data_IF_985458654564
#
_entry.id   IF_985458654564
#
_cell.length_a   1.000
_cell.length_b   1.000
_cell.length_c   1.000
_cell.angle_alpha   90.00
_cell.angle_beta   90.00
_cell.angle_gamma   90.00
#
_symmetry.space_group_name_H-M   'P 1'
#
loop_
_entity.id
_entity.type
_entity.pdbx_description
1 polymer ?
#
# COMPACT_ATOMS: atom_id res chain seq x y z
N UNK A 1 5.36 0.19 -22.41
CA UNK A 1 6.87 -0.20 -22.48
C UNK A 1 7.36 1.15 -21.73
N UNK A 2 6.51 1.72 -20.94
CA UNK A 2 6.71 2.69 -20.15
C UNK A 2 6.94 2.60 -18.52
N UNK A 3 5.90 1.56 -18.17
CA UNK A 3 5.80 1.20 -16.91
C UNK A 3 7.50 0.43 -16.72
N UNK A 4 8.30 0.37 -15.75
CA UNK A 4 8.77 -0.60 -15.11
C UNK A 4 8.79 -1.07 -13.13
N UNK A 5 8.90 -2.39 -13.60
CA UNK A 5 9.08 -2.97 -12.03
C UNK A 5 10.20 -3.20 -11.40
N UNK A 6 11.29 -2.28 -10.56
CA UNK A 6 11.81 -2.81 -10.01
C UNK A 6 11.90 -3.49 -8.81
N UNK A 7 12.65 -4.78 -8.13
CA UNK A 7 12.75 -5.40 -7.07
C UNK A 7 13.76 -5.60 -6.12
N UNK A 8 14.03 -5.66 -5.10
CA UNK A 8 15.00 -6.17 -4.64
C UNK A 8 15.13 -8.08 -4.64
N UNK A 9 15.88 -8.91 -4.45
CA UNK A 9 15.87 -10.31 -4.74
C UNK A 9 15.61 -10.65 -3.94
N UNK A 10 14.04 -11.31 -3.31
CA UNK A 10 13.55 -11.71 -2.47
C UNK A 10 12.50 -13.44 -3.00
N UNK A 11 12.53 -13.17 -3.93
CA UNK A 11 11.96 -14.67 -4.52
C UNK A 11 10.71 -14.59 -4.49
N UNK A 12 10.06 -13.50 -4.78
CA UNK A 12 8.46 -13.37 -4.95
C UNK A 12 7.73 -13.56 -5.80
N UNK A 13 7.20 -14.99 -5.72
CA UNK A 13 5.94 -15.50 -6.68
C UNK A 13 5.51 -15.04 -7.14
N UNK A 14 4.89 -13.40 -6.88
CA UNK A 14 3.12 -13.00 -7.40
C UNK A 14 4.05 -11.99 -8.65
N UNK A 15 6.08 -12.04 -8.37
CA UNK A 15 6.20 -11.39 -10.08
C UNK A 15 6.70 -12.26 -10.94
N UNK A 16 6.10 -13.53 -11.04
CA UNK A 16 7.12 -14.25 -11.81
C UNK A 16 6.63 -14.25 -12.88
N UNK A 17 5.09 -13.57 -13.37
CA UNK A 17 4.22 -13.44 -14.50
C UNK A 17 5.30 -12.08 -15.48
N UNK A 18 5.15 -11.59 -14.15
CA UNK A 18 6.22 -9.97 -14.88
C UNK A 18 7.44 -10.57 -14.84
N UNK A 19 8.65 -11.08 -14.51
CA UNK A 19 10.02 -11.88 -14.88
C UNK A 19 9.21 -12.33 -16.46
N UNK A 20 8.22 -12.93 -16.79
CA UNK A 20 8.80 -13.98 -17.84
C UNK A 20 8.07 -13.27 -18.84
N UNK A 21 6.34 -12.66 -19.06
CA UNK A 21 6.05 -11.87 -19.78
C UNK A 21 6.71 -10.20 -20.17
N UNK A 22 7.26 -10.09 -19.28
CA UNK A 22 7.62 -8.17 -19.08
C UNK A 22 9.00 -8.29 -18.88
N UNK A 23 9.88 -9.07 -19.53
CA UNK A 23 11.30 -8.85 -18.74
C UNK A 23 11.98 -7.90 -19.33
N UNK A 24 11.82 -7.12 -20.35
CA UNK A 24 12.42 -5.94 -20.65
C UNK A 24 11.97 -4.38 -19.94
N UNK A 25 11.23 -4.95 -19.03
CA UNK A 25 10.52 -4.30 -18.11
C UNK A 25 10.63 -4.54 -16.59
N UNK A 26 11.52 -5.27 -16.29
CA UNK A 26 11.73 -6.67 -15.06
C UNK A 26 13.44 -5.48 -14.44
N UNK A 27 13.34 -4.83 -13.83
CA UNK A 27 14.69 -4.60 -12.72
C UNK A 27 14.91 -5.36 -11.74
N UNK A 28 15.90 -6.48 -11.18
CA UNK A 28 16.42 -6.67 -10.27
C UNK A 28 17.53 -6.21 -9.78
N UNK A 29 17.48 -5.21 -8.80
CA UNK A 29 18.70 -4.93 -7.95
C UNK A 29 19.62 -5.61 -7.55
N UNK A 30 19.40 -6.93 -7.33
CA UNK A 30 19.92 -7.91 -5.71
C UNK A 30 19.13 -7.63 -4.59
N UNK A 31 19.83 -8.13 -3.60
CA UNK A 31 19.27 -7.75 -1.74
C UNK A 31 19.84 -6.10 -1.40
N UNK A 32 19.26 -5.23 -2.48
CA UNK A 32 19.62 -4.04 -1.91
C UNK A 32 18.99 -3.20 -2.32
N UNK A 33 17.99 -2.75 -1.47
CA UNK A 33 16.66 -2.17 -1.47
C UNK A 33 16.74 -0.62 -1.59
N UNK A 34 18.05 -0.30 -1.15
CA UNK A 34 18.40 1.10 -0.86
C UNK A 34 18.55 1.16 -2.51
N UNK A 35 19.35 0.62 -3.33
CA UNK A 35 19.84 0.91 -4.43
C UNK A 35 18.30 0.74 -5.42
N UNK A 36 17.17 -0.20 -4.91
CA UNK A 36 16.46 -0.37 -5.78
C UNK A 36 15.39 1.14 -5.37
N UNK A 37 15.40 1.62 -4.89
CA UNK A 37 14.90 3.46 -4.84
C UNK A 37 15.53 4.29 -5.42
N UNK A 38 17.06 4.01 -5.64
CA UNK A 38 17.67 5.03 -6.27
C UNK A 38 17.59 4.68 -7.99
N UNK A 39 17.55 3.52 -8.31
CA UNK A 39 17.21 2.93 -9.17
C UNK A 39 15.94 3.65 -10.04
N UNK A 40 14.91 2.92 -9.19
CA UNK A 40 13.77 3.44 -9.79
C UNK A 40 13.72 5.03 -10.03
N UNK A 41 14.30 5.95 -8.96
CA UNK A 41 14.48 7.60 -9.22
C UNK A 41 14.64 7.87 -10.06
N UNK A 42 16.22 7.44 -10.15
CA UNK A 42 16.72 7.95 -11.83
C UNK A 42 15.73 7.43 -13.07
N UNK A 43 14.92 6.23 -12.96
CA UNK A 43 14.26 5.71 -13.79
C UNK A 43 13.10 6.84 -14.28
N UNK A 44 12.33 7.20 -13.26
CA UNK A 44 11.21 8.08 -13.20
C UNK A 44 11.79 9.76 -13.55
N UNK A 45 13.25 9.80 -13.44
CA UNK A 45 13.57 10.80 -13.93
C UNK A 45 13.67 10.83 -15.44
N UNK A 46 14.08 9.99 -16.19
CA UNK A 46 14.22 9.88 -17.43
C UNK A 46 12.39 9.13 -17.91
N UNK A 47 11.34 9.85 -17.42
CA UNK A 47 10.26 9.84 -17.58
C UNK A 47 9.30 8.70 -17.66
N UNK A 48 9.90 7.28 -16.74
CA UNK A 48 9.76 6.09 -16.49
C UNK A 48 8.47 6.24 -15.42
N UNK A 49 7.25 5.25 -15.43
CA UNK A 49 6.82 4.99 -14.43
C UNK A 49 7.15 4.11 -13.15
N UNK A 50 8.11 3.95 -12.73
CA UNK A 50 8.18 2.94 -11.97
C UNK A 50 8.18 2.41 -10.76
N UNK A 51 7.59 1.58 -10.48
CA UNK A 51 7.37 0.94 -8.94
C UNK A 51 8.51 -0.22 -8.51
N UNK A 52 8.38 0.46 -7.69
CA UNK A 52 9.38 -0.56 -6.64
C UNK A 52 8.68 -1.92 -6.20
N UNK A 53 9.21 -2.70 -5.70
CA UNK A 53 8.60 -4.37 -4.78
C UNK A 53 9.41 -4.79 -4.06
N UNK A 54 9.17 -4.34 -2.76
CA UNK A 54 9.71 -5.43 -1.48
C UNK A 54 9.42 -5.53 -0.17
N UNK A 55 9.65 -6.32 0.50
CA UNK A 55 9.25 -6.69 1.78
C UNK A 55 9.13 -5.37 2.48
N UNK A 56 7.71 -5.17 3.58
CA UNK A 56 7.32 -3.55 3.77
C UNK A 56 8.92 -3.22 4.54
N UNK A 57 9.21 -3.59 5.53
CA UNK A 57 10.41 -2.87 6.90
C UNK A 57 11.76 -2.49 5.66
N UNK A 58 11.91 -3.76 4.42
CA UNK A 58 12.96 -3.27 4.12
C UNK A 58 12.92 -2.27 2.86
N UNK A 59 11.66 -2.36 2.13
CA UNK A 59 11.64 -1.22 1.17
C UNK A 59 11.05 0.43 1.87
N UNK A 60 11.01 -0.02 3.10
CA UNK A 60 10.48 1.49 3.83
C UNK A 60 11.20 1.74 4.45
N UNK A 61 11.53 1.06 5.89
CA UNK A 61 12.58 1.63 7.15
C UNK A 61 14.00 1.73 6.39
N UNK A 62 14.66 0.83 6.00
CA UNK A 62 15.83 0.35 5.50
C UNK A 62 16.38 1.83 4.63
N UNK A 63 14.73 2.10 3.64
CA UNK A 63 15.28 2.86 2.85
C UNK A 63 14.60 4.19 2.98
N UNK A 64 14.27 5.08 4.31
CA UNK A 64 13.79 6.11 4.73
C UNK A 64 14.63 7.40 4.58
N UNK A 65 16.07 7.21 4.58
CA UNK A 65 16.44 8.15 3.79
C UNK A 65 16.44 8.54 2.29
N UNK A 66 16.45 7.08 1.54
CA UNK A 66 16.58 7.46 0.46
C UNK A 66 14.86 7.69 -0.58
N UNK A 67 14.25 7.53 0.61
CA UNK A 67 12.96 7.75 0.10
C UNK A 67 12.53 8.82 0.52
N UNK A 68 12.96 9.72 1.63
CA UNK A 68 12.38 11.16 2.00
C UNK A 68 13.63 12.12 1.12
N UNK A 69 14.71 11.83 0.45
CA UNK A 69 15.36 12.81 -0.39
C UNK A 69 14.88 12.47 -1.99
N UNK A 70 14.78 11.60 -1.87
CA UNK A 70 14.14 11.30 -3.54
C UNK A 70 12.69 11.90 -3.78
N UNK A 71 11.64 11.08 -2.85
CA UNK A 71 10.44 11.37 -3.32
C UNK A 71 9.77 13.01 -1.97
N UNK A 72 10.54 13.01 -1.08
CA UNK A 72 9.96 14.27 -0.67
C UNK A 72 10.64 15.34 -0.56
N UNK A 73 11.68 15.26 -0.75
CA UNK A 73 12.94 16.67 -1.45
C UNK A 73 12.97 17.12 -3.32
N UNK A 74 13.24 15.70 -3.49
CA UNK A 74 13.32 15.80 -5.15
C UNK A 74 12.04 15.71 -5.81
N UNK A 75 10.89 15.28 -5.10
CA UNK A 75 9.68 15.18 -5.43
C UNK A 75 9.43 14.23 -7.11
N UNK A 76 10.49 13.40 -6.91
CA UNK A 76 10.20 12.17 -7.79
C UNK A 76 9.36 11.30 -8.01
N UNK A 77 8.39 11.19 -8.93
CA UNK A 77 7.42 10.37 -8.54
C UNK A 77 7.82 8.68 -8.79
N UNK A 78 7.60 8.26 -7.52
CA UNK A 78 7.88 6.62 -7.39
C UNK A 78 6.90 5.98 -7.00
N UNK A 79 6.78 4.87 -7.02
CA UNK A 79 5.57 3.69 -6.69
C UNK A 79 6.22 3.05 -5.78
N UNK A 80 6.24 2.83 -4.49
CA UNK A 80 6.81 2.23 -3.34
C UNK A 80 5.65 0.82 -3.14
N UNK A 81 6.08 -0.09 -3.04
CA UNK A 81 4.75 -1.64 -3.14
C UNK A 81 5.79 -2.42 -1.88
N UNK A 82 4.96 -2.15 -0.63
CA UNK A 82 5.64 -3.18 0.75
C UNK A 82 4.83 -4.18 0.65
N UNK A 83 5.08 -5.07 0.57
CA UNK A 83 4.07 -6.25 1.34
C UNK A 83 4.69 -6.35 2.44
N UNK A 84 3.83 -7.24 3.26
CA UNK A 84 3.72 -8.20 4.70
C UNK A 84 3.77 -7.16 5.55
N UNK A 85 2.88 -5.86 5.35
CA UNK A 85 3.03 -4.73 6.65
C UNK A 85 2.31 -5.54 7.65
N UNK A 86 2.37 -4.76 8.76
CA UNK A 86 1.84 -4.79 10.28
C UNK A 86 2.21 -6.31 10.48
N UNK A 87 1.51 -7.39 10.84
CA UNK A 87 2.50 -8.69 11.34
C UNK A 87 2.28 -9.90 10.29
N UNK A 88 2.05 -9.50 8.77
CA UNK A 88 2.25 -10.08 7.77
C UNK A 88 2.78 -11.42 7.74
N UNK A 89 4.50 -11.18 8.24
CA UNK A 89 5.29 -11.99 8.21
C UNK A 89 5.84 -13.01 9.78
N UNK A 90 4.77 -13.49 10.26
CA UNK A 90 4.35 -13.76 11.31
C UNK A 90 5.34 -14.85 11.78
N UNK A 91 5.80 -15.52 10.89
CA UNK A 91 6.40 -17.04 11.19
C UNK A 91 8.11 -16.25 10.83
N UNK A 92 8.35 -15.17 10.57
CA UNK A 92 10.12 -14.68 9.90
C UNK A 92 10.49 -14.16 11.44
N UNK A 93 9.99 -13.59 12.39
CA UNK A 93 10.00 -12.94 13.40
C UNK A 93 10.23 -11.31 13.32
N UNK A 94 10.27 -10.76 14.73
CA UNK A 94 10.06 -9.16 14.65
C UNK A 94 11.29 -8.49 13.54
N UNK A 95 11.75 -8.58 12.81
CA UNK A 95 12.87 -7.95 11.43
C UNK A 95 12.08 -8.05 10.25
N UNK A 96 10.76 -8.72 10.52
CA UNK A 96 10.08 -8.69 8.89
C UNK A 96 8.60 -8.32 9.54
N UNK A 97 8.64 -7.74 10.92
CA UNK A 97 7.25 -7.14 11.49
C UNK A 97 7.57 -5.80 11.32
N UNK A 98 6.54 -4.86 10.87
CA UNK A 98 6.28 -3.40 10.36
C UNK A 98 4.58 -2.76 10.76
N UNK A 99 4.92 -2.49 11.65
CA UNK A 99 3.72 -1.61 12.66
C UNK A 99 3.59 -0.31 12.73
N UNK A 100 4.91 0.37 12.83
CA UNK A 100 4.91 1.69 12.53
C UNK A 100 5.17 2.38 10.83
N UNK A 101 5.11 1.66 10.20
CA UNK A 101 5.28 2.14 8.44
C UNK A 101 4.61 3.67 8.64
N UNK A 102 3.19 3.50 8.65
CA UNK A 102 2.17 4.29 8.51
C UNK A 102 2.59 6.15 9.02
N UNK A 103 2.96 5.80 10.37
CA UNK A 103 3.40 6.86 11.08
C UNK A 103 4.85 7.41 10.85
N UNK A 104 5.75 6.50 10.07
CA UNK A 104 6.94 7.13 9.51
C UNK A 104 7.39 7.54 8.02
N UNK A 105 6.37 7.04 7.54
CA UNK A 105 5.81 7.15 6.22
C UNK A 105 5.17 9.07 5.77
N UNK A 106 4.42 9.17 6.74
CA UNK A 106 3.75 9.96 6.82
C UNK A 106 4.11 11.28 6.77
N UNK A 107 5.72 11.17 7.88
CA UNK A 107 6.50 11.99 8.09
C UNK A 107 7.27 12.51 6.62
N UNK A 108 7.37 11.90 5.56
CA UNK A 108 7.69 12.47 4.15
C UNK A 108 7.02 13.41 3.48
N UNK A 109 7.45 14.68 2.96
CA UNK A 109 6.44 15.59 2.49
C UNK A 109 5.80 15.20 1.50
N UNK A 110 4.74 15.01 1.14
CA UNK A 110 3.83 14.81 -0.37
C UNK A 110 3.98 13.41 -0.57
N UNK A 111 4.22 12.32 0.09
CA UNK A 111 4.24 11.58 0.32
C UNK A 111 2.59 10.77 0.26
N UNK A 112 1.70 10.26 -0.38
CA UNK A 112 0.62 9.12 -0.46
C UNK A 112 1.11 8.22 0.36
N UNK A 113 0.03 7.60 0.93
CA UNK A 113 0.01 6.11 1.51
C UNK A 113 -1.18 5.27 1.23
N UNK A 114 -1.83 4.39 0.45
CA UNK A 114 -2.08 3.56 0.30
C UNK A 114 -2.41 2.46 0.90
N UNK A 115 -3.18 1.96 2.53
CA UNK A 115 -3.17 0.75 2.78
C UNK A 115 -4.50 0.23 2.26
N UNK A 116 -3.80 -1.03 1.10
CA UNK A 116 -5.02 -2.06 0.78
C UNK A 116 -5.80 -2.60 1.22
N UNK A 117 -6.90 -2.80 0.94
CA UNK A 117 -7.92 -3.61 1.72
C UNK A 117 -8.32 -4.83 1.06
N UNK A 118 -8.41 -4.71 -0.35
CA UNK A 118 -8.90 -6.22 -0.82
C UNK A 118 -7.80 -5.90 -2.30
N UNK A 119 -8.03 -7.18 -3.22
CA UNK A 119 -7.36 -7.20 -4.58
C UNK A 119 -7.91 -6.19 -5.72
N UNK A 120 -9.86 -6.05 -5.54
CA UNK A 120 -10.15 -4.42 -6.50
C UNK A 120 -9.38 -3.15 -5.95
N UNK A 121 -9.02 -2.77 -4.48
CA UNK A 121 -8.64 -1.54 -4.52
C UNK A 121 -7.23 -2.02 -4.69
N UNK A 122 -6.70 -2.60 -4.83
CA UNK A 122 -5.02 -3.13 -5.29
C UNK A 122 -5.19 -2.55 -6.83
N UNK A 123 -5.64 -3.29 -7.38
CA UNK A 123 -5.87 -2.89 -9.41
C UNK A 123 -6.19 -1.61 -9.54
N UNK A 124 -7.22 -1.04 -8.93
CA UNK A 124 -7.51 0.55 -8.70
C UNK A 124 -6.38 1.09 -8.41
N UNK A 125 -5.70 1.05 -7.46
CA UNK A 125 -4.72 1.93 -6.81
C UNK A 125 -3.63 1.57 -7.98
N UNK A 126 -3.06 0.42 -8.26
CA UNK A 126 -2.33 -0.11 -9.40
C UNK A 126 -2.44 1.11 -10.48
N UNK A 127 -3.02 1.08 -10.84
CA UNK A 127 -3.64 2.02 -12.21
C UNK A 127 -3.60 3.39 -11.76
N UNK A 128 -4.19 3.64 -11.00
CA UNK A 128 -4.12 5.37 -10.53
C UNK A 128 -2.52 5.89 -10.61
N UNK A 129 -1.90 4.72 -10.18
CA UNK A 129 -0.67 5.09 -9.49
C UNK A 129 0.05 5.61 -11.13
N UNK A 130 0.07 4.84 -12.55
CA UNK A 130 0.32 4.78 -13.48
C UNK A 130 0.11 6.96 -14.06
N UNK A 131 -0.64 7.25 -13.53
CA UNK A 131 -0.83 8.69 -13.61
C UNK A 131 -0.58 9.52 -12.67
N UNK A 132 0.17 8.94 -11.35
CA UNK A 132 0.54 9.92 -10.19
C UNK A 132 1.70 10.69 -10.54
N UNK A 133 1.47 12.03 -10.14
CA UNK A 133 3.05 12.90 -10.20
C UNK A 133 3.60 13.28 -9.14
N UNK A 134 3.21 12.38 -7.58
CA UNK A 134 3.88 12.20 -6.67
C UNK A 134 4.09 11.37 -6.26
N UNK A 135 5.12 10.54 -5.43
CA UNK A 135 5.08 9.25 -5.06
C UNK A 135 3.82 8.80 -4.01
N UNK A 136 4.04 7.68 -4.12
CA UNK A 136 2.49 6.66 -3.29
C UNK A 136 3.36 5.96 -2.44
N UNK A 137 3.39 5.42 -1.34
CA UNK A 137 3.38 4.21 -1.11
C UNK A 137 2.42 2.87 -0.52
N UNK A 138 2.23 1.69 -1.10
CA UNK A 138 1.30 0.88 -1.97
C UNK A 138 1.48 -0.14 0.01
N UNK A 139 0.97 -0.13 0.77
CA UNK A 139 1.19 -0.91 1.67
C UNK A 139 0.50 -2.29 1.26
N UNK A 140 0.80 -3.25 1.21
CA UNK A 140 0.09 -4.65 0.84
C UNK A 140 -0.22 -5.68 2.12
N UNK A 141 -0.82 -6.60 2.45
CA UNK A 141 -0.20 -7.53 3.26
C UNK A 141 0.46 -8.50 2.68
N UNK A 142 0.68 -9.76 3.36
CA UNK A 142 1.35 -11.03 2.49
C UNK A 142 0.36 -12.05 2.41
N UNK A 143 -0.78 -12.12 2.95
CA UNK A 143 -1.90 -12.47 2.73
C UNK A 143 -3.01 -12.16 1.97
N UNK A 144 -3.64 -13.32 1.08
CA UNK A 144 -4.98 -12.53 0.57
C UNK A 144 -6.01 -12.52 1.56
N UNK A 145 -6.78 -11.16 1.51
CA UNK A 145 -8.08 -11.00 2.11
C UNK A 145 -9.28 -10.99 1.04
N UNK A 146 -10.10 -11.30 1.99
CA UNK A 146 -12.05 -11.14 1.43
C UNK A 146 -12.13 -10.41 0.37
N UNK A 147 -12.70 -10.47 -0.60
CA UNK A 147 -13.14 -8.96 -1.69
C UNK A 147 -14.43 -8.63 -0.84
N UNK A 148 -14.24 -7.19 -0.67
CA UNK A 148 -15.05 -6.29 0.14
C UNK A 148 -15.43 -5.15 -1.05
N UNK A 149 -15.04 -4.78 -1.70
CA UNK A 149 -15.37 -4.06 -2.91
C UNK A 149 -15.91 -4.23 -4.02
N UNK A 150 -17.04 -3.98 -4.79
CA UNK A 150 -16.78 -4.12 -5.91
C UNK A 150 -15.90 -4.18 -7.20
N UNK A 151 -16.01 -3.90 -8.56
CA UNK A 151 -15.31 -3.64 -9.08
C UNK A 151 -15.47 -2.13 -10.01
N UNK A 152 -16.58 -1.26 -9.25
CA UNK A 152 -16.85 -0.09 -9.85
C UNK A 152 -16.66 1.01 -8.58
N UNK A 153 -16.06 0.56 -7.62
CA UNK A 153 -15.58 1.55 -6.48
C UNK A 153 -14.72 2.22 -6.60
N UNK A 154 -15.39 3.57 -6.79
CA UNK A 154 -14.10 4.69 -6.54
C UNK A 154 -13.58 4.84 -5.35
N UNK A 155 -12.50 5.09 -5.23
CA UNK A 155 -10.89 5.24 -4.54
C UNK A 155 -10.42 6.42 -4.05
N UNK A 156 -10.95 7.21 -5.13
CA UNK A 156 -10.23 8.97 -5.03
C UNK A 156 -10.35 9.30 -3.58
N UNK A 157 -11.68 9.10 -2.58
CA UNK A 157 -11.95 9.80 -1.53
C UNK A 157 -10.68 9.37 -0.27
N UNK A 158 -9.98 8.49 -0.69
CA UNK A 158 -9.05 7.99 0.48
C UNK A 158 -9.76 7.43 1.77
N UNK A 159 -11.39 7.36 1.49
CA UNK A 159 -12.14 7.02 2.62
C UNK A 159 -13.49 6.29 2.25
N UNK A 160 -13.95 5.19 2.76
CA UNK A 160 -15.15 4.10 2.43
C UNK A 160 -15.62 3.66 2.99
N UNK A 161 -17.63 3.94 3.06
CA UNK A 161 -17.90 3.32 4.32
C UNK A 161 -18.62 2.00 3.95
N UNK A 162 -18.01 0.35 4.45
CA UNK A 162 -18.11 -0.58 4.04
C UNK A 162 -19.28 -1.27 4.50
N UNK A 163 -19.96 -1.07 5.68
CA UNK A 163 -21.14 -0.54 6.39
C UNK A 163 -21.28 0.22 7.06
N UNK A 164 -22.90 0.24 6.64
CA UNK A 164 -23.59 1.48 7.70
C UNK A 164 -24.25 1.09 8.90
N UNK A 165 -24.29 1.51 10.46
CA UNK A 165 -24.83 1.32 11.75
C UNK A 165 -24.54 2.96 12.02
N UNK A 166 -24.90 3.28 13.04
CA UNK A 166 -26.06 4.16 14.20
C UNK A 166 -25.66 4.28 15.40
N UNK A 167 -25.00 3.25 16.00
CA UNK A 167 -24.54 3.05 17.62
C UNK A 167 -23.13 2.98 17.70
N UNK A 168 -22.37 2.66 16.51
CA UNK A 168 -20.81 3.13 17.12
C UNK A 168 -20.56 3.10 15.96
N UNK A 169 -19.01 3.28 15.59
CA UNK A 169 -18.40 3.45 14.77
C UNK A 169 -16.85 2.50 14.36
N UNK A 170 -16.66 1.30 13.95
CA UNK A 170 -15.68 1.07 13.44
C UNK A 170 -14.56 1.58 12.40
N UNK A 171 -13.31 2.69 13.43
CA UNK A 171 -12.72 2.98 11.77
C UNK A 171 -11.25 1.89 11.76
N UNK A 172 -11.32 1.38 10.36
CA UNK A 172 -10.25 0.52 10.20
C UNK A 172 -9.19 0.92 8.66
N UNK A 173 -8.46 -0.15 8.76
CA UNK A 173 -7.22 0.12 6.92
C UNK A 173 -7.10 -1.19 7.04
N UNK A 174 -6.75 -1.02 5.68
CA UNK A 174 -6.21 -2.05 5.08
C UNK A 174 -6.84 -3.64 5.65
N UNK A 175 -6.55 -4.76 5.58
CA UNK A 175 -6.80 -6.16 5.71
C UNK A 175 -7.89 -6.28 6.67
N UNK A 176 -7.58 -5.17 7.82
CA UNK A 176 -8.33 -5.33 9.31
C UNK A 176 -9.74 -4.88 9.13
N UNK A 177 -10.32 -4.26 8.09
CA UNK A 177 -11.61 -4.49 7.26
C UNK A 177 -12.13 -5.65 7.39
N UNK A 178 -11.40 -6.56 7.31
CA UNK A 178 -12.52 -7.96 7.12
C UNK A 178 -12.76 -8.07 8.31
N UNK A 179 -11.91 -8.36 9.54
CA UNK A 179 -11.92 -8.50 10.94
C UNK A 179 -13.05 -7.41 11.95
N UNK A 180 -12.90 -6.13 11.28
CA UNK A 180 -13.59 -5.47 11.19
C UNK A 180 -15.11 -5.52 11.31
N UNK A 181 -16.08 -5.85 9.96
CA UNK A 181 -16.71 -6.58 9.34
C UNK A 181 -17.39 -7.98 10.13
N UNK A 182 -16.13 -8.76 10.92
CA UNK A 182 -16.64 -10.03 11.70
C UNK A 182 -17.35 -9.36 12.97
N UNK A 183 -16.41 -8.42 13.56
CA UNK A 183 -16.88 -7.73 14.84
C UNK A 183 -18.04 -7.27 14.60
N UNK A 184 -18.60 -6.65 13.44
CA UNK A 184 -20.10 -6.27 13.63
C UNK A 184 -21.04 -7.28 13.36
N UNK A 185 -20.67 -8.27 12.68
CA UNK A 185 -21.52 -9.42 13.24
C UNK A 185 -21.67 -9.96 14.25
N UNK A 186 -21.01 -9.87 15.36
CA UNK A 186 -20.96 -10.55 16.69
C UNK A 186 -21.85 -9.41 17.18
N UNK A 187 -21.99 -8.04 16.73
CA UNK A 187 -22.31 -6.67 17.50
C UNK A 187 -23.40 -6.96 17.06
N UNK A 188 -23.99 -7.83 16.03
CA UNK A 188 -25.63 -7.07 15.64
C UNK A 188 -26.10 -8.29 16.53
N UNK A 189 -25.43 -9.82 16.91
CA UNK A 189 -26.39 -10.43 18.17
C UNK A 189 -26.78 -10.00 19.47
N UNK A 190 -25.78 -8.69 19.55
CA UNK A 190 -26.14 -8.22 20.86
C UNK A 190 -27.13 -6.55 20.37
N UNK A 191 -27.38 -6.68 19.50
CA UNK A 191 -28.43 -5.60 18.94
C UNK A 191 -27.79 -4.18 18.73
N UNK A 192 -26.67 -4.28 18.45
CA UNK A 192 -25.46 -3.07 18.36
C UNK A 192 -25.74 -3.26 16.96
N UNK A 193 -25.45 -2.24 16.22
CA UNK A 193 -25.74 -1.62 14.75
C UNK A 193 -24.56 -1.01 14.74
N UNK A 194 -23.00 -0.99 14.19
CA UNK A 194 -21.90 -0.58 14.18
C UNK A 194 -21.50 -0.19 12.86
N UNK A 195 -21.20 0.60 12.68
CA UNK A 195 -20.68 1.55 11.00
C UNK A 195 -18.99 1.03 10.56
N UNK A 196 -18.69 0.86 9.72
CA UNK A 196 -17.28 0.66 9.78
C UNK A 196 -17.15 1.23 8.17
N UNK A 197 -16.14 1.99 9.08
CA UNK A 197 -14.96 2.69 7.97
C UNK A 197 -13.76 2.57 7.22
N UNK A 198 -13.38 2.51 6.13
CA UNK A 198 -12.08 1.99 5.83
C UNK A 198 -11.38 3.42 5.53
N UNK A 199 -10.23 3.45 6.53
CA UNK A 199 -9.50 4.75 5.73
C UNK A 199 -8.11 4.26 5.10
N UNK A 200 -8.26 4.37 3.77
CA UNK A 200 -7.54 3.58 3.15
C UNK A 200 -6.31 4.31 2.35
N UNK A 201 -6.50 5.74 2.77
CA UNK A 201 -4.98 6.88 1.72
C UNK A 201 -5.07 7.52 3.19
N UNK A 202 -4.01 7.88 3.07
CA UNK A 202 -2.92 8.80 3.81
C UNK A 202 -2.38 10.22 3.75
N UNK A 203 -2.33 11.29 3.88
CA UNK A 203 -2.75 11.71 4.63
C UNK A 203 -4.43 11.48 4.73
N UNK A 204 -5.41 11.53 5.78
CA UNK A 204 -6.79 10.87 6.23
C UNK A 204 -7.34 12.24 5.26
N UNK A 205 -8.47 12.23 4.95
CA UNK A 205 -9.39 13.44 4.52
C UNK A 205 -10.15 13.14 5.69
N UNK A 206 -10.16 13.94 6.76
CA UNK A 206 -10.72 14.43 8.07
C UNK A 206 -12.31 14.62 8.25
N UNK A 207 -12.50 15.76 6.71
CA UNK A 207 -14.06 15.77 6.83
C UNK A 207 -14.65 14.95 6.23
N UNK A 208 -14.23 13.97 5.49
CA UNK A 208 -14.75 12.50 5.13
C UNK A 208 -15.32 11.64 6.34
N UNK A 209 -14.23 11.75 7.38
CA UNK A 209 -14.20 10.87 8.33
C UNK A 209 -15.29 11.27 9.60
N UNK A 210 -15.91 12.78 9.75
CA UNK A 210 -16.44 13.08 10.28
C UNK A 210 -18.17 13.29 10.09
N UNK A 211 -18.47 12.74 8.35
CA UNK A 211 -19.60 12.49 7.40
C UNK A 211 -20.40 11.20 8.28
#
# INVERSE_FOLDING_TARGET
RNIIIVSADMGAPSLDRIRTNLAAQFVNTGIAEQNAIMVASGLAMKGKKAFVYGIAPFITLRCLEQIRVESGMMRIPITIVGVGAGLGYEDSGPTHHLIEDIAIMRSIPGLRIDSITDHVMAAAVARSSCSFRHSNYVRLDRKPSARIYDDKQDFSSGVGVIREGSECCIATTGTMAETALEICRELKKKRINARVIDAYTFPLNAPLLLK
#
